data_IF_493916543318
#
_entry.id   IF_493916543318
#
_cell.length_a   1.000
_cell.length_b   1.000
_cell.length_c   1.000
_cell.angle_alpha   90.00
_cell.angle_beta   90.00
_cell.angle_gamma   90.00
#
_symmetry.space_group_name_H-M   'P 1'
#
loop_
_entity.id
_entity.type
_entity.pdbx_description
1 polymer ?
#
# COMPACT_ATOMS: atom_id res chain seq x y z
N UNK A 1 7.35 25.25 42.03
CA UNK A 1 7.97 24.91 40.43
C UNK A 1 7.49 25.72 39.59
N UNK A 2 7.76 26.96 38.83
CA UNK A 2 7.50 27.79 37.87
C UNK A 2 6.86 27.08 37.11
N UNK A 3 5.81 26.58 36.26
CA UNK A 3 5.43 26.11 35.38
C UNK A 3 5.64 27.12 34.01
N UNK A 4 6.86 27.20 33.04
CA UNK A 4 7.55 28.03 31.69
C UNK A 4 6.06 27.74 31.25
N UNK A 5 5.14 28.80 31.00
CA UNK A 5 4.09 28.87 30.23
C UNK A 5 4.53 28.01 28.61
N UNK A 6 4.24 26.82 28.39
CA UNK A 6 4.16 26.07 27.37
C UNK A 6 3.86 26.65 26.20
N UNK A 7 4.39 27.39 25.14
CA UNK A 7 3.64 28.23 24.15
C UNK A 7 3.36 27.01 22.98
N UNK A 8 2.29 26.63 22.87
CA UNK A 8 1.98 26.24 21.24
C UNK A 8 1.91 27.06 20.22
N UNK A 9 2.25 26.51 19.26
CA UNK A 9 2.28 27.41 17.74
C UNK A 9 1.98 26.74 17.30
N UNK A 10 1.01 26.92 15.97
CA UNK A 10 1.18 26.47 14.42
C UNK A 10 2.30 26.78 13.63
N UNK A 11 3.09 25.83 12.96
CA UNK A 11 3.87 26.05 12.48
C UNK A 11 4.37 24.92 10.81
N UNK A 12 5.09 25.33 9.50
CA UNK A 12 5.08 24.36 9.03
C UNK A 12 6.70 24.33 9.31
N UNK A 13 6.79 22.61 9.03
CA UNK A 13 8.19 21.83 9.79
C UNK A 13 8.56 20.80 8.58
N UNK A 14 9.85 21.51 8.19
CA UNK A 14 10.67 20.63 6.89
C UNK A 14 11.58 19.89 7.48
N UNK A 15 11.58 19.05 7.74
CA UNK A 15 12.71 17.68 7.98
C UNK A 15 13.32 17.05 6.26
N UNK A 16 14.48 17.19 6.61
CA UNK A 16 15.00 16.62 5.19
C UNK A 16 16.37 15.42 5.82
N UNK A 17 16.60 14.59 5.25
CA UNK A 17 17.30 13.40 5.43
C UNK A 17 18.34 13.24 4.45
N UNK A 18 19.68 12.52 4.17
CA UNK A 18 19.99 12.22 3.33
C UNK A 18 19.60 10.55 3.12
N UNK A 19 19.73 10.11 1.72
CA UNK A 19 19.57 9.03 1.16
C UNK A 19 20.63 8.14 1.16
N UNK A 20 20.64 7.13 2.04
CA UNK A 20 22.20 6.24 1.87
C UNK A 20 23.51 6.95 2.76
N UNK A 21 23.11 7.82 3.63
CA UNK A 21 24.29 8.33 4.36
C UNK A 21 25.23 7.28 4.88
N UNK A 22 25.00 6.14 5.65
CA UNK A 22 25.67 5.26 6.26
C UNK A 22 26.65 4.30 5.04
N UNK A 23 25.95 4.25 3.87
CA UNK A 23 27.15 3.72 2.87
C UNK A 23 28.04 5.02 2.61
N UNK A 24 27.83 6.62 1.92
CA UNK A 24 29.03 7.22 1.92
C UNK A 24 29.94 7.55 3.26
N UNK A 25 29.47 7.22 3.94
CA UNK A 25 30.27 7.38 5.42
C UNK A 25 31.09 6.06 5.26
N UNK A 26 30.41 4.74 4.94
CA UNK A 26 31.48 3.37 5.10
C UNK A 26 32.38 3.75 3.93
N UNK A 27 32.19 4.36 2.64
CA UNK A 27 32.86 4.62 1.09
C UNK A 27 34.17 5.80 1.79
N UNK A 28 34.08 6.61 2.36
CA UNK A 28 34.97 7.74 2.55
C UNK A 28 34.19 9.14 3.13
N UNK A 29 34.85 8.68 4.84
CA UNK A 29 33.97 9.67 5.84
C UNK A 29 34.41 11.06 5.85
N UNK A 30 35.81 11.38 5.75
CA UNK A 30 35.93 12.72 5.41
C UNK A 30 35.19 13.64 4.24
N UNK A 31 35.17 13.12 3.13
CA UNK A 31 34.91 13.82 2.05
C UNK A 31 33.13 13.37 2.05
N UNK A 32 32.44 12.98 2.65
CA UNK A 32 31.49 12.53 2.94
C UNK A 32 31.27 14.15 4.04
N UNK A 33 31.62 14.07 5.05
CA UNK A 33 32.17 15.16 6.47
C UNK A 33 31.92 16.58 6.00
N UNK A 34 32.54 16.51 4.30
CA UNK A 34 32.81 17.95 3.82
C UNK A 34 31.75 18.03 3.11
N UNK A 35 30.92 17.15 2.28
CA UNK A 35 29.50 17.47 1.79
C UNK A 35 28.36 17.70 2.40
N UNK A 36 28.31 17.00 3.56
CA UNK A 36 27.28 17.41 4.15
C UNK A 36 27.31 18.28 5.14
N UNK A 37 28.66 19.24 5.54
CA UNK A 37 28.98 20.50 6.12
C UNK A 37 28.46 21.45 5.09
N UNK A 38 29.05 21.55 3.65
CA UNK A 38 28.35 22.41 2.54
C UNK A 38 27.56 22.53 2.37
N UNK A 39 26.52 21.45 2.67
CA UNK A 39 25.18 21.36 2.23
C UNK A 39 24.50 21.52 3.24
N UNK A 40 24.54 21.69 4.50
CA UNK A 40 24.06 21.80 5.91
C UNK A 40 24.03 23.78 5.81
N UNK A 41 25.29 24.48 5.46
CA UNK A 41 25.26 26.06 4.96
C UNK A 41 24.37 26.14 3.96
N UNK A 42 24.82 25.91 3.10
CA UNK A 42 23.32 26.21 1.42
C UNK A 42 22.06 25.87 2.31
N UNK A 43 21.16 24.91 3.08
CA UNK A 43 20.43 24.41 3.52
C UNK A 43 19.65 25.52 4.93
N UNK A 44 20.68 26.15 5.10
CA UNK A 44 20.42 27.09 6.36
C UNK A 44 20.02 28.20 5.85
N UNK A 45 21.32 28.87 5.06
CA UNK A 45 21.21 29.67 4.24
C UNK A 45 19.81 29.82 3.36
N UNK A 46 19.38 29.08 2.76
CA UNK A 46 17.78 29.18 2.20
C UNK A 46 16.88 29.10 2.89
N UNK A 47 17.08 28.30 4.29
CA UNK A 47 15.87 28.24 5.17
C UNK A 47 15.42 29.68 5.99
N UNK A 48 16.75 30.93 6.19
CA UNK A 48 16.96 31.76 6.35
C UNK A 48 16.16 32.83 5.44
N UNK A 49 16.35 32.60 4.24
CA UNK A 49 16.11 33.24 2.95
C UNK A 49 14.54 33.39 2.95
N UNK A 50 13.97 31.95 3.11
CA UNK A 50 12.41 31.82 3.22
C UNK A 50 11.59 31.90 4.74
N UNK A 51 12.23 33.02 5.38
CA UNK A 51 12.06 33.55 6.68
C UNK A 51 11.83 32.20 7.70
N UNK A 52 12.43 31.12 7.40
CA UNK A 52 12.41 29.50 8.62
C UNK A 52 13.82 29.94 9.20
N UNK A 53 13.59 29.06 9.92
CA UNK A 53 14.51 28.99 11.22
C UNK A 53 15.09 27.32 11.11
N UNK A 54 16.16 27.12 11.05
CA UNK A 54 16.63 25.55 11.35
C UNK A 54 16.83 25.46 12.86
N UNK A 55 16.22 24.34 13.87
CA UNK A 55 15.95 24.39 14.73
C UNK A 55 17.16 22.97 15.08
N UNK A 56 16.95 22.18 14.74
CA UNK A 56 18.26 20.81 14.92
C UNK A 56 19.00 20.35 13.61
N UNK A 57 20.02 20.11 13.74
CA UNK A 57 20.42 19.11 12.70
C UNK A 57 21.58 18.29 13.26
N UNK A 58 20.88 17.16 13.88
CA UNK A 58 21.71 15.75 14.26
C UNK A 58 22.07 14.78 13.05
N UNK A 59 23.46 14.46 13.10
CA UNK A 59 23.76 13.57 11.82
C UNK A 59 23.68 14.17 10.66
N UNK A 60 22.89 13.90 9.90
CA UNK A 60 22.65 13.99 8.81
C UNK A 60 21.13 14.57 8.70
N UNK A 61 20.32 14.62 9.07
CA UNK A 61 19.09 15.13 9.14
C UNK A 61 19.10 16.77 9.38
N UNK A 62 18.32 17.55 8.93
CA UNK A 62 18.20 18.94 8.96
C UNK A 62 16.62 19.47 9.32
N UNK A 63 16.21 19.79 10.36
CA UNK A 63 15.09 20.32 10.56
C UNK A 63 14.56 21.39 11.42
N UNK A 64 14.10 22.32 9.97
CA UNK A 64 13.49 23.90 10.02
C UNK A 64 12.06 24.00 10.60
N UNK A 65 11.31 25.16 11.36
CA UNK A 65 10.82 25.92 10.97
C UNK A 65 10.08 26.54 10.26
N UNK A 66 9.05 27.17 9.87
CA UNK A 66 8.49 28.42 9.08
C UNK A 66 7.02 28.91 9.55
N UNK A 67 6.92 30.07 9.58
CA UNK A 67 5.72 30.51 9.76
C UNK A 67 4.55 30.66 8.96
N UNK A 68 5.18 30.06 7.59
CA UNK A 68 4.24 30.19 6.38
C UNK A 68 4.68 28.43 5.60
N UNK A 69 3.54 27.90 5.75
CA UNK A 69 3.75 26.88 4.74
C UNK A 69 3.91 26.41 3.44
N UNK A 70 4.04 28.10 2.78
CA UNK A 70 4.06 28.39 1.39
C UNK A 70 5.97 28.04 1.13
N UNK A 71 6.23 29.51 2.52
CA UNK A 71 7.41 29.50 2.42
C UNK A 71 8.24 28.14 2.28
N UNK A 72 7.67 26.90 3.48
CA UNK A 72 8.39 26.16 3.47
C UNK A 72 8.47 24.70 2.40
N UNK A 73 7.29 24.97 1.31
CA UNK A 73 7.42 24.30 0.21
C UNK A 73 8.40 24.99 -0.49
N UNK A 74 8.03 26.22 -1.05
CA UNK A 74 8.59 26.93 -2.01
C UNK A 74 10.79 26.84 -1.55
N UNK A 75 10.93 26.65 -0.14
CA UNK A 75 12.25 26.53 0.30
C UNK A 75 12.58 25.15 -0.51
N UNK A 76 11.78 23.95 0.28
CA UNK A 76 12.17 22.58 -0.22
C UNK A 76 12.10 22.65 -1.63
N UNK A 77 11.45 23.15 -2.18
CA UNK A 77 11.71 23.15 -3.92
C UNK A 77 13.12 23.41 -4.21
N UNK A 78 13.79 24.62 -3.58
CA UNK A 78 14.90 25.75 -4.01
C UNK A 78 16.20 24.69 -3.41
N UNK A 79 15.92 23.75 -2.68
CA UNK A 79 16.97 23.40 -1.79
C UNK A 79 17.36 22.42 -2.89
N UNK A 80 15.86 20.79 -3.12
CA UNK A 80 16.25 20.42 -4.22
C UNK A 80 16.44 20.72 -5.54
N UNK A 81 16.53 21.68 -6.03
CA UNK A 81 17.09 22.50 -7.35
C UNK A 81 18.30 22.57 -7.28
N UNK A 82 19.17 23.19 -6.18
CA UNK A 82 20.32 23.87 -5.53
C UNK A 82 21.34 22.41 -5.32
N UNK A 83 20.56 21.59 -4.93
CA UNK A 83 21.36 20.41 -4.36
C UNK A 83 21.69 19.12 -5.58
N UNK A 84 20.41 19.41 -6.56
CA UNK A 84 20.03 18.51 -7.83
C UNK A 84 21.64 19.05 -8.21
N UNK A 85 21.94 20.46 -8.69
CA UNK A 85 23.12 21.20 -9.89
C UNK A 85 24.06 20.24 -9.10
N UNK A 86 24.42 20.73 -7.52
CA UNK A 86 25.78 20.37 -6.77
C UNK A 86 26.20 19.21 -7.26
N UNK A 87 25.04 18.11 -7.23
CA UNK A 87 25.56 16.77 -7.55
C UNK A 87 25.82 16.25 -8.68
N UNK A 88 25.14 17.00 -9.83
CA UNK A 88 25.92 17.14 -11.12
C UNK A 88 27.73 16.71 -11.34
N UNK A 89 28.48 17.90 -10.48
CA UNK A 89 29.51 17.95 -10.67
C UNK A 89 30.61 16.40 -9.66
N UNK A 90 29.48 15.61 -9.16
CA UNK A 90 29.64 14.53 -8.23
C UNK A 90 30.14 13.06 -8.83
N UNK A 91 30.77 12.42 -8.99
CA UNK A 91 30.41 10.92 -9.52
C UNK A 91 29.26 10.41 -8.47
N UNK A 92 28.58 9.79 -9.56
CA UNK A 92 27.28 9.19 -9.23
C UNK A 92 27.21 8.31 -7.41
N UNK A 93 28.47 7.84 -7.15
CA UNK A 93 28.77 6.76 -5.70
C UNK A 93 28.68 7.94 -4.81
N UNK A 94 29.13 9.11 -4.86
CA UNK A 94 29.06 10.55 -3.81
C UNK A 94 28.17 11.13 -3.66
N UNK A 95 26.92 11.13 -5.04
CA UNK A 95 25.60 12.31 -4.75
C UNK A 95 25.16 12.15 -3.66
N UNK A 96 25.16 13.15 -2.46
CA UNK A 96 24.41 12.92 -1.20
C UNK A 96 22.53 13.56 -1.50
N UNK A 97 21.76 12.54 -1.90
CA UNK A 97 20.57 12.73 -2.11
C UNK A 97 19.46 13.36 -1.15
N UNK A 98 19.07 14.07 -1.07
CA UNK A 98 18.25 14.65 -0.04
C UNK A 98 16.96 13.99 -0.12
N UNK A 99 16.02 13.45 0.59
CA UNK A 99 14.08 13.20 0.93
C UNK A 99 14.13 14.50 1.69
N UNK A 100 12.66 14.82 1.36
CA UNK A 100 12.15 16.32 2.15
C UNK A 100 10.94 16.17 2.46
N UNK A 101 10.40 15.87 3.77
CA UNK A 101 9.21 16.02 3.92
C UNK A 101 8.33 17.64 4.94
N UNK A 102 7.61 17.82 4.45
CA UNK A 102 7.09 18.95 4.72
C UNK A 102 5.34 18.83 5.75
N UNK A 103 5.02 19.03 6.62
CA UNK A 103 4.07 19.11 7.54
C UNK A 103 3.69 20.47 8.09
N UNK A 104 2.32 20.44 8.41
CA UNK A 104 1.86 21.83 9.17
C UNK A 104 1.17 21.06 10.43
N UNK A 105 1.62 21.59 11.37
CA UNK A 105 0.59 21.55 12.46
C UNK A 105 1.27 22.07 13.90
N UNK A 106 0.82 21.72 15.00
CA UNK A 106 1.16 22.11 16.26
C UNK A 106 2.12 21.69 16.77
N UNK A 107 3.40 22.55 17.35
CA UNK A 107 4.75 22.35 17.81
C UNK A 107 4.58 23.07 19.44
N UNK A 108 5.30 22.86 20.16
CA UNK A 108 5.74 23.07 21.69
C UNK A 108 7.21 23.86 21.24
N UNK A 109 7.43 24.83 21.24
CA UNK A 109 8.49 25.71 20.72
C UNK A 109 9.22 26.20 22.87
N UNK A 110 10.34 25.46 22.68
CA UNK A 110 11.30 25.93 24.26
C UNK A 110 12.55 26.18 23.64
N UNK A 111 12.75 27.71 23.61
CA UNK A 111 14.15 27.98 23.39
C UNK A 111 13.99 27.65 21.83
N UNK A 112 15.61 27.24 21.60
CA UNK A 112 15.84 26.28 20.19
C UNK A 112 15.11 25.15 19.53
N UNK A 113 14.32 24.46 20.63
CA UNK A 113 14.12 23.49 20.31
C UNK A 113 12.47 23.21 19.91
N UNK A 114 12.08 21.84 18.79
CA UNK A 114 10.48 21.74 19.25
C UNK A 114 10.24 20.80 19.38
N UNK A 115 9.22 20.72 20.08
CA UNK A 115 8.60 18.85 20.77
C UNK A 115 7.07 19.40 19.92
N UNK A 116 6.98 17.90 19.72
CA UNK A 116 5.04 17.16 19.50
C UNK A 116 5.41 16.53 18.19
N UNK A 117 3.82 16.17 18.08
CA UNK A 117 3.86 15.09 16.85
C UNK A 117 3.55 15.34 15.51
N UNK A 118 3.69 16.99 15.33
CA UNK A 118 3.80 17.72 14.09
C UNK A 118 5.06 17.83 13.42
N UNK A 119 6.04 17.02 14.73
CA UNK A 119 8.37 16.97 14.09
C UNK A 119 8.04 15.32 13.18
N UNK A 120 7.04 14.07 14.64
CA UNK A 120 6.79 13.34 14.51
C UNK A 120 6.21 12.67 13.13
N UNK A 121 5.48 13.82 12.18
CA UNK A 121 4.57 13.51 11.09
C UNK A 121 5.52 13.75 9.99
N UNK A 122 6.51 15.12 10.05
CA UNK A 122 7.17 16.02 9.09
C UNK A 122 8.59 15.00 8.81
N UNK A 123 9.21 14.18 9.75
CA UNK A 123 10.04 12.81 9.56
C UNK A 123 9.63 11.82 8.99
N UNK A 124 8.30 11.43 9.00
CA UNK A 124 7.61 10.54 8.54
C UNK A 124 7.27 10.54 7.23
N UNK A 125 6.67 11.73 6.82
CA UNK A 125 6.56 12.04 5.70
C UNK A 125 7.79 12.36 4.62
N UNK A 126 8.90 13.19 4.96
CA UNK A 126 10.29 12.58 4.67
C UNK A 126 10.28 11.55 4.24
N UNK A 127 10.69 10.29 5.14
CA UNK A 127 11.03 9.18 4.73
C UNK A 127 9.80 8.18 3.56
N UNK A 128 8.92 8.88 3.43
CA UNK A 128 8.08 8.49 2.31
C UNK A 128 8.53 9.29 0.95
N UNK A 129 9.26 9.93 1.06
CA UNK A 129 9.74 10.72 0.02
C UNK A 129 10.74 9.76 -0.85
N UNK A 130 11.01 9.71 -2.32
CA UNK A 130 12.10 9.46 -3.38
C UNK A 130 13.24 10.07 -3.12
N UNK A 131 14.42 9.88 -3.70
CA UNK A 131 15.40 10.13 -3.60
C UNK A 131 15.64 11.46 -4.13
N UNK A 132 15.91 12.52 -3.93
CA UNK A 132 15.38 13.98 -4.46
C UNK A 132 14.15 14.56 -4.33
N UNK A 133 12.82 13.86 -3.58
CA UNK A 133 11.75 14.06 -3.86
C UNK A 133 10.97 15.04 -2.82
N UNK A 134 9.68 15.80 -2.69
CA UNK A 134 9.20 16.24 -1.81
C UNK A 134 8.39 15.83 -1.51
N UNK A 135 7.37 15.54 -0.55
CA UNK A 135 6.75 14.75 0.20
C UNK A 135 6.21 16.29 1.30
N UNK A 136 4.32 16.43 1.35
CA UNK A 136 3.65 17.18 2.19
C UNK A 136 2.79 16.55 2.78
N UNK A 137 2.43 17.02 3.87
CA UNK A 137 0.96 16.46 4.51
C UNK A 137 -0.01 16.73 3.90
N UNK A 138 -1.53 16.37 4.08
CA UNK A 138 -2.61 17.10 3.78
C UNK A 138 -2.84 18.41 3.87
N UNK A 139 -2.78 18.49 5.44
CA UNK A 139 -2.93 19.96 6.27
C UNK A 139 -2.38 20.77 5.21
N UNK A 140 -0.97 20.79 5.27
CA UNK A 140 0.25 21.53 3.93
C UNK A 140 -0.58 21.48 3.12
N UNK A 141 -0.57 20.66 1.87
CA UNK A 141 -1.28 20.49 0.47
C UNK A 141 -2.64 21.47 0.77
N UNK A 142 -3.50 21.19 1.46
CA UNK A 142 -5.18 22.06 1.56
C UNK A 142 -4.64 23.71 1.46
N UNK A 143 -3.68 23.54 2.21
CA UNK A 143 -3.65 25.47 2.35
C UNK A 143 -2.66 26.06 1.18
N UNK A 144 -1.61 25.27 0.67
CA UNK A 144 -0.96 25.65 -0.67
C UNK A 144 -1.63 25.55 -1.90
N UNK A 145 -2.63 24.66 -2.64
CA UNK A 145 -3.32 23.77 -3.41
C UNK A 145 -3.21 25.12 -4.44
N UNK A 146 -4.00 26.17 -3.79
CA UNK A 146 -4.03 27.50 -5.05
C UNK A 146 -3.43 28.54 -4.79
N UNK A 147 -2.33 28.14 -4.22
CA UNK A 147 -1.21 29.59 -3.65
C UNK A 147 0.40 29.23 -4.63
N UNK A 148 0.83 28.24 -4.86
CA UNK A 148 1.48 27.45 -5.46
C UNK A 148 0.97 26.88 -6.84
N UNK A 149 1.81 27.10 -8.01
CA UNK A 149 1.94 26.47 -8.97
C UNK A 149 2.25 25.51 -8.68
N UNK A 150 2.45 24.36 -8.29
CA UNK A 150 3.15 23.11 -8.68
C UNK A 150 2.01 21.81 -8.73
N UNK A 151 3.31 20.89 -9.42
CA UNK A 151 2.07 19.62 -9.57
C UNK A 151 1.75 19.07 -8.19
N UNK A 152 0.75 18.04 -7.54
CA UNK A 152 0.81 17.23 -6.55
C UNK A 152 0.24 16.38 -7.04
N UNK A 153 1.26 15.00 -6.56
CA UNK A 153 0.01 13.58 -6.76
C UNK A 153 0.23 12.68 -5.67
N UNK A 154 -1.44 12.35 -5.01
CA UNK A 154 -1.47 11.73 -4.30
C UNK A 154 -1.21 10.32 -3.55
N UNK A 155 -0.43 10.21 -2.48
CA UNK A 155 0.44 9.02 -2.50
C UNK A 155 -0.97 8.10 -1.58
N UNK A 156 -2.10 8.79 -0.62
CA UNK A 156 -2.92 7.59 0.47
C UNK A 156 -2.76 8.00 1.62
N UNK A 157 -3.06 7.45 2.47
CA UNK A 157 -3.08 7.57 4.07
C UNK A 157 -1.95 7.03 4.11
N UNK A 158 -1.39 7.35 5.29
CA UNK A 158 -0.32 6.59 5.75
C UNK A 158 -0.12 6.92 7.45
N UNK A 159 -0.18 5.88 8.27
CA UNK A 159 -0.65 5.65 9.89
C UNK A 159 1.36 5.92 10.22
N UNK A 160 1.48 7.30 11.22
CA UNK A 160 2.17 7.60 11.60
C UNK A 160 2.49 6.75 13.05
N UNK A 161 3.51 6.16 13.84
CA UNK A 161 3.61 5.94 14.87
C UNK A 161 3.13 6.94 16.25
N UNK A 162 1.87 6.28 16.97
CA UNK A 162 1.64 7.69 18.13
C UNK A 162 1.04 8.31 17.46
N UNK A 163 0.20 8.38 16.58
CA UNK A 163 -1.26 9.19 15.86
C UNK A 163 -2.24 8.52 15.70
N UNK A 164 -3.20 8.81 16.33
CA UNK A 164 -4.51 8.07 15.94
C UNK A 164 -4.89 8.15 15.05
N UNK A 165 -5.11 9.14 13.90
CA UNK A 165 -5.39 9.42 12.37
C UNK A 165 -4.49 9.48 11.45
N UNK A 166 -4.61 8.25 10.22
CA UNK A 166 -3.42 8.44 9.00
C UNK A 166 -3.43 9.96 8.49
N UNK A 167 -2.38 9.88 8.58
CA UNK A 167 -2.24 11.01 7.58
C UNK A 167 -1.94 11.03 6.07
N UNK A 168 -2.67 11.46 5.48
CA UNK A 168 -3.05 12.16 4.04
C UNK A 168 -1.24 12.47 3.66
N UNK A 169 -0.90 11.97 1.83
CA UNK A 169 0.59 12.41 1.42
C UNK A 169 0.32 12.80 0.77
N UNK A 170 0.66 13.94 0.10
CA UNK A 170 1.10 14.30 -1.51
C UNK A 170 2.77 14.27 -1.60
N UNK A 171 2.95 13.98 -3.19
CA UNK A 171 3.89 13.80 -3.75
C UNK A 171 4.20 15.42 -4.38
N UNK A 172 5.48 16.63 -4.03
CA UNK A 172 5.71 17.50 -5.36
C UNK A 172 6.59 16.81 -5.85
N UNK A 173 6.40 16.68 -7.73
CA UNK A 173 6.50 16.17 -8.96
C UNK A 173 8.56 17.28 -8.63
N UNK A 174 9.12 17.43 -8.92
CA UNK A 174 10.73 17.98 -9.21
C UNK A 174 10.96 18.35 -10.59
N UNK A 175 10.14 17.24 -11.83
CA UNK A 175 10.44 17.38 -12.99
C UNK A 175 9.22 17.10 -13.74
N UNK A 176 9.42 18.65 -14.55
CA UNK A 176 8.26 18.62 -15.45
C UNK A 176 7.23 17.26 -15.74
N UNK A 177 8.22 16.42 -16.32
CA UNK A 177 7.91 15.15 -16.78
C UNK A 177 6.58 13.98 -15.55
N UNK A 178 6.56 14.84 -14.57
CA UNK A 178 6.47 14.05 -13.56
C UNK A 178 4.93 15.05 -13.11
N UNK A 179 5.08 16.31 -13.49
CA UNK A 179 3.28 17.06 -13.68
C UNK A 179 2.50 16.47 -14.73
N UNK A 180 1.57 15.86 -14.12
CA UNK A 180 0.43 15.78 -14.67
C UNK A 180 -0.32 13.84 -14.59
N UNK A 181 1.22 13.14 -14.20
CA UNK A 181 0.37 11.76 -13.50
C UNK A 181 -0.44 12.01 -12.61
N UNK A 182 -1.77 12.44 -12.53
CA UNK A 182 -2.46 11.49 -11.41
C UNK A 182 -2.46 10.37 -11.67
N UNK A 183 -1.46 9.88 -10.70
CA UNK A 183 -1.56 8.76 -9.80
C UNK A 183 -2.77 8.33 -9.50
N UNK A 184 -3.91 8.60 -9.89
CA UNK A 184 -5.07 7.78 -8.99
C UNK A 184 -4.38 6.19 -9.26
N UNK A 185 -4.33 6.18 -7.17
CA UNK A 185 -4.42 4.38 -7.91
C UNK A 185 -5.28 3.79 -8.24
N UNK A 186 -4.70 2.69 -9.27
CA UNK A 186 -5.46 2.24 -9.82
C UNK A 186 -5.38 1.34 -9.74
N UNK A 187 -5.77 0.44 -8.13
CA UNK A 187 -6.14 -0.69 -7.68
C UNK A 187 -6.97 -2.06 -8.68
N UNK A 188 -7.49 -1.49 -9.52
CA UNK A 188 -8.71 -1.68 -10.54
C UNK A 188 -7.19 -2.65 -11.88
N UNK A 189 -6.70 -2.33 -12.19
CA UNK A 189 -5.64 -2.85 -13.02
C UNK A 189 -5.12 -4.39 -12.37
N UNK A 190 -4.76 -3.94 -11.25
CA UNK A 190 -4.05 -5.42 -10.13
C UNK A 190 -5.16 -6.29 -10.35
N UNK A 191 -6.78 -5.86 -9.94
CA UNK A 191 -7.47 -6.75 -9.58
C UNK A 191 -8.15 -7.54 -11.08
N UNK A 192 -8.17 -6.59 -12.11
CA UNK A 192 -9.02 -6.93 -13.83
C UNK A 192 -7.40 -7.78 -13.74
N UNK A 193 -6.39 -7.98 -13.91
CA UNK A 193 -5.10 -8.87 -14.57
C UNK A 193 -5.29 -9.99 -13.44
N UNK A 194 -5.23 -9.86 -12.09
CA UNK A 194 -5.93 -11.43 -11.12
C UNK A 194 -7.34 -11.66 -11.32
N UNK A 195 -8.35 -11.69 -11.65
CA UNK A 195 -9.50 -12.05 -11.95
C UNK A 195 -9.80 -12.86 -13.62
N UNK A 196 -8.64 -11.76 -14.42
CA UNK A 196 -8.56 -12.68 -15.40
C UNK A 196 -7.81 -13.61 -15.48
N UNK A 197 -6.79 -13.88 -14.92
CA UNK A 197 -6.17 -15.63 -14.61
C UNK A 197 -6.51 -16.06 -14.11
N UNK A 198 -7.51 -15.88 -12.93
CA UNK A 198 -8.75 -17.00 -11.99
C UNK A 198 -9.67 -17.22 -13.33
N UNK A 199 -9.94 -16.19 -14.10
CA UNK A 199 -11.38 -16.70 -15.03
C UNK A 199 -10.40 -18.11 -15.75
N UNK A 200 -9.05 -17.82 -16.41
CA UNK A 200 -8.73 -18.53 -17.16
C UNK A 200 -8.39 -19.90 -17.05
N UNK A 201 -8.02 -20.21 -15.68
CA UNK A 201 -7.48 -21.09 -14.68
C UNK A 201 -9.08 -22.09 -14.64
N UNK A 202 -10.24 -21.02 -14.32
CA UNK A 202 -11.38 -22.09 -14.16
C UNK A 202 -11.72 -22.30 -15.35
N UNK A 203 -12.05 -21.86 -16.49
CA UNK A 203 -12.22 -22.50 -17.68
C UNK A 203 -11.39 -23.80 -18.15
N UNK A 204 -10.14 -23.36 -18.10
CA UNK A 204 -9.35 -24.65 -18.37
C UNK A 204 -9.72 -26.02 -17.39
N UNK A 205 -9.68 -25.56 -16.09
CA UNK A 205 -10.03 -26.78 -15.53
C UNK A 205 -11.33 -27.30 -15.69
N UNK A 206 -12.18 -26.71 -15.76
CA UNK A 206 -13.71 -26.77 -16.28
C UNK A 206 -13.56 -27.93 -17.74
N UNK A 207 -12.76 -27.36 -19.07
CA UNK A 207 -12.57 -27.82 -20.20
C UNK A 207 -11.72 -29.27 -19.78
N UNK A 208 -10.22 -29.23 -18.86
CA UNK A 208 -9.89 -30.45 -18.54
C UNK A 208 -11.29 -31.81 -18.11
N UNK A 209 -12.04 -31.09 -17.35
CA UNK A 209 -13.04 -32.37 -16.42
C UNK A 209 -13.66 -32.58 -17.61
N UNK A 210 -14.71 -31.58 -18.00
CA UNK A 210 -15.26 -32.11 -19.43
C UNK A 210 -14.95 -32.93 -20.53
N UNK A 211 -13.48 -32.96 -20.84
CA UNK A 211 -13.05 -33.80 -22.18
C UNK A 211 -11.78 -34.92 -21.53
N UNK A 212 -11.77 -34.59 -20.42
CA UNK A 212 -10.86 -35.65 -20.36
C UNK A 212 -10.98 -36.66 -19.08
N UNK A 213 -12.05 -35.75 -17.84
CA UNK A 213 -12.48 -36.39 -16.55
C UNK A 213 -13.83 -36.86 -16.83
N UNK A 214 -14.48 -37.13 -17.13
CA UNK A 214 -16.13 -37.48 -17.52
C UNK A 214 -16.17 -38.64 -17.78
N UNK A 215 -16.28 -39.30 -16.51
CA UNK A 215 -16.45 -40.69 -16.62
C UNK A 215 -17.82 -41.01 -17.62
N UNK A 216 -17.32 -41.80 -18.56
CA UNK A 216 -18.37 -42.35 -19.78
C UNK A 216 -19.62 -43.34 -18.94
N UNK A 217 -20.98 -42.68 -18.71
CA UNK A 217 -21.64 -43.67 -18.35
C UNK A 217 -22.48 -44.34 -19.50
N UNK A 218 -22.04 -45.48 -20.05
CA UNK A 218 -22.52 -46.22 -21.06
C UNK A 218 -23.95 -47.00 -20.43
N UNK A 219 -25.00 -46.48 -20.90
CA UNK A 219 -25.81 -47.30 -20.88
C UNK A 219 -26.32 -48.28 -20.47
N UNK A 220 -26.37 -49.36 -20.19
CA UNK A 220 -26.33 -50.95 -19.36
C UNK A 220 -26.62 -52.03 -21.34
N UNK A 221 -25.81 -52.50 -21.54
CA UNK A 221 -25.69 -53.52 -22.88
C UNK A 221 -27.46 -54.35 -22.50
N UNK A 222 -28.45 -54.02 -23.20
CA UNK A 222 -29.42 -55.22 -23.07
C UNK A 222 -29.12 -56.68 -23.42
N UNK A 223 -27.81 -56.68 -24.36
CA UNK A 223 -27.77 -58.23 -24.45
C UNK A 223 -26.84 -58.62 -23.20
N UNK A 224 -26.57 -57.83 -22.10
CA UNK A 224 -26.25 -58.37 -20.96
C UNK A 224 -26.92 -58.55 -19.64
N UNK A 225 -28.29 -58.28 -19.97
CA UNK A 225 -29.50 -58.34 -19.20
C UNK A 225 -29.69 -59.95 -18.75
N UNK A 226 -30.10 -60.28 -17.64
CA UNK A 226 -30.24 -61.70 -17.23
C UNK A 226 -31.54 -62.28 -17.26
N UNK A 227 -32.44 -60.89 -17.67
CA UNK A 227 -33.80 -61.08 -17.91
C UNK A 227 -34.42 -60.21 -19.38
N UNK A 228 -35.37 -59.95 -20.25
CA UNK A 228 -35.65 -59.76 -20.94
C UNK A 228 -36.54 -57.87 -20.27
N UNK A 229 -36.38 -57.19 -20.66
CA UNK A 229 -37.10 -55.73 -20.38
C UNK A 229 -38.66 -56.13 -20.62
N UNK A 230 -39.10 -55.30 -19.37
CA UNK A 230 -40.56 -55.31 -19.77
C UNK A 230 -41.22 -54.14 -20.99
N UNK A 231 -42.32 -54.81 -21.75
CA UNK A 231 -42.79 -53.74 -22.69
C UNK A 231 -42.93 -52.10 -22.12
N UNK A 232 -43.43 -52.73 -20.71
CA UNK A 232 -43.87 -51.38 -19.97
C UNK A 232 -42.46 -50.22 -19.41
N UNK A 233 -42.55 -49.17 -18.88
CA UNK A 233 -41.34 -48.46 -18.11
C UNK A 233 -40.97 -48.73 -17.12
N UNK A 234 -40.49 -49.43 -16.66
CA UNK A 234 -40.20 -49.92 -14.92
C UNK A 234 -39.04 -49.70 -14.68
N UNK A 235 -39.06 -49.29 -13.20
CA UNK A 235 -38.05 -48.56 -12.25
C UNK A 235 -37.83 -49.93 -11.25
N UNK A 236 -36.40 -50.40 -11.50
CA UNK A 236 -36.22 -51.55 -10.17
C UNK A 236 -35.69 -50.70 -9.55
N UNK A 237 -36.13 -51.03 -7.72
CA UNK A 237 -35.20 -50.75 -6.58
C UNK A 237 -34.93 -52.01 -5.99
N UNK A 238 -33.49 -51.83 -5.95
CA UNK A 238 -32.66 -52.70 -4.98
C UNK A 238 -32.89 -52.09 -3.36
N UNK A 239 -32.55 -53.53 -2.80
CA UNK A 239 -32.19 -53.32 -1.34
C UNK A 239 -30.92 -52.45 -1.05
N UNK A 240 -31.03 -51.17 -0.16
CA UNK A 240 -29.86 -50.24 0.11
C UNK A 240 -28.83 -51.36 0.96
N UNK A 241 -27.50 -50.57 0.76
CA UNK A 241 -26.54 -51.94 1.39
C UNK A 241 -26.53 -50.92 2.96
N UNK A 242 -26.29 -51.49 4.20
CA UNK A 242 -26.45 -51.07 5.13
C UNK A 242 -24.74 -50.74 5.69
N UNK A 243 -24.53 -49.27 5.37
CA UNK A 243 -23.12 -49.03 5.94
C UNK A 243 -22.88 -48.92 7.39
N UNK A 244 -23.80 -48.81 7.83
CA UNK A 244 -23.52 -48.88 9.73
C UNK A 244 -22.28 -50.00 10.26
N UNK A 245 -22.88 -51.25 9.81
CA UNK A 245 -22.00 -52.41 9.79
C UNK A 245 -22.33 -53.06 11.01
N UNK A 246 -23.87 -53.09 11.63
CA UNK A 246 -24.43 -53.77 12.50
C UNK A 246 -25.50 -54.53 11.82
N UNK A 247 -25.19 -56.20 11.85
CA UNK A 247 -26.23 -57.24 10.91
C UNK A 247 -27.36 -56.80 11.64
N UNK A 248 -27.84 -56.30 12.76
CA UNK A 248 -29.18 -56.17 13.09
C UNK A 248 -29.92 -55.34 12.63
N UNK A 249 -29.37 -54.87 12.05
CA UNK A 249 -29.97 -53.45 11.16
C UNK A 249 -30.38 -53.32 9.73
N UNK A 250 -29.70 -54.37 8.97
CA UNK A 250 -29.51 -54.92 7.73
C UNK A 250 -30.95 -54.64 7.31
N UNK A 251 -32.52 -55.52 7.54
CA UNK A 251 -33.80 -55.11 7.70
C UNK A 251 -34.29 -54.12 7.33
N UNK A 252 -33.75 -52.52 7.36
CA UNK A 252 -34.12 -51.74 7.13
C UNK A 252 -34.01 -50.81 5.75
N UNK A 253 -32.92 -51.59 5.37
CA UNK A 253 -32.44 -51.54 3.87
C UNK A 253 -33.30 -52.19 3.22
N UNK A 254 -34.08 -53.44 3.30
CA UNK A 254 -35.29 -53.89 2.52
C UNK A 254 -36.47 -53.48 2.93
N UNK A 255 -36.73 -52.76 3.95
CA UNK A 255 -37.94 -52.29 4.65
C UNK A 255 -38.01 -50.75 3.62
N UNK A 256 -37.07 -50.35 3.26
CA UNK A 256 -37.32 -48.61 2.93
C UNK A 256 -37.03 -49.30 1.36
N UNK A 257 -36.71 -50.00 0.55
CA UNK A 257 -37.00 -50.29 -0.45
C UNK A 257 -38.18 -51.17 -0.63
N UNK A 258 -38.58 -51.79 0.18
CA UNK A 258 -40.13 -52.22 0.32
C UNK A 258 -41.18 -51.19 -0.04
N UNK A 259 -41.00 -50.26 0.64
CA UNK A 259 -42.18 -49.01 0.98
C UNK A 259 -41.79 -47.81 -0.15
N UNK A 260 -40.25 -47.87 -0.36
CA UNK A 260 -40.52 -47.23 -2.11
C UNK A 260 -40.96 -47.88 -3.26
N UNK A 261 -40.82 -49.55 -3.19
CA UNK A 261 -41.67 -50.25 -4.46
C UNK A 261 -43.50 -49.95 -4.13
N UNK A 262 -43.92 -50.08 -2.90
CA UNK A 262 -44.98 -50.34 -3.09
C UNK A 262 -45.47 -48.26 -3.40
N UNK A 263 -44.74 -47.10 -2.62
CA UNK A 263 -44.91 -45.84 -3.49
C UNK A 263 -45.19 -45.65 -4.55
N UNK A 264 -44.38 -46.28 -6.03
CA UNK A 264 -43.95 -46.47 -6.87
C UNK A 264 -44.98 -47.07 -7.52
N UNK A 265 -45.76 -48.30 -7.09
CA UNK A 265 -46.32 -49.19 -7.37
C UNK A 265 -48.08 -48.35 -7.67
N UNK A 266 -48.30 -46.92 -6.70
CA UNK A 266 -49.45 -46.88 -6.74
C UNK A 266 -49.34 -44.86 -7.98
N UNK A 267 -48.70 -44.81 -8.41
CA UNK A 267 -47.94 -44.22 -9.29
C UNK A 267 -48.82 -44.44 -10.69
N UNK A 268 -50.33 -44.65 -11.49
CA UNK A 268 -50.92 -44.92 -12.57
C UNK A 268 -50.23 -44.17 -13.94
N UNK A 269 -49.73 -44.50 -14.43
CA UNK A 269 -49.34 -43.43 -15.57
C UNK A 269 -51.29 -43.14 -16.53
#
# INVERSE_FOLDING_TARGET
MSTKDVKRKLRAILSADVQGYSRLMGDDEVATVKTITEYRETLTSLVNQYTGRVVDSPGDNVLAVFGSVVDAVQCAVEIQNILKAKNEDLPENRRMIFRIGVNLGDVIQEEDRIYGDGVNIAARIEALADGGGICISGTAYDQIENKLALGYSFLGEHSVKNIAKPVRVYKVPMDPKDVGKKRGSKPWKRIAITAGVLLILAGTAAAVWNFYLRPDVKPASVEKMAFPLPDNPSIAVLAFDNLSGDPKQDYLGDGIAEDIITQLSQIHN
#
